data_IF_751651291058
#
_entry.id   IF_751651291058
#
_cell.length_a   1.000
_cell.length_b   1.000
_cell.length_c   1.000
_cell.angle_alpha   90.00
_cell.angle_beta   90.00
_cell.angle_gamma   90.00
#
_symmetry.space_group_name_H-M   'P 1'
#
loop_
_entity.id
_entity.type
_entity.pdbx_description
1 polymer ?
#
# COMPACT_ATOMS: atom_id res chain seq x y z
N UNK A 1 3.56 9.73 23.55
CA UNK A 1 3.03 8.95 22.77
C UNK A 1 2.33 10.35 21.60
N UNK A 2 2.56 9.75 20.48
CA UNK A 2 1.96 10.27 19.21
C UNK A 2 0.80 11.12 19.03
N UNK A 3 0.18 11.31 18.82
CA UNK A 3 -0.84 11.90 18.97
C UNK A 3 -1.40 11.84 17.45
N UNK A 4 -2.30 10.78 16.80
CA UNK A 4 -2.71 10.64 15.49
C UNK A 4 -3.82 11.01 15.34
N UNK A 5 -4.30 11.35 14.07
CA UNK A 5 -5.60 11.80 13.76
C UNK A 5 -5.40 11.24 12.47
N UNK A 6 -7.25 10.37 12.07
CA UNK A 6 -7.13 9.92 10.82
C UNK A 6 -8.85 10.29 10.08
N UNK A 7 -7.76 11.05 8.93
CA UNK A 7 -9.45 11.52 8.00
C UNK A 7 -9.81 10.44 7.08
N UNK A 8 -11.04 10.54 7.10
CA UNK A 8 -11.54 9.48 6.50
C UNK A 8 -11.65 7.80 7.17
N UNK A 9 -12.19 7.87 8.26
CA UNK A 9 -11.86 7.01 9.03
C UNK A 9 -12.85 5.43 8.97
N UNK A 10 -13.81 6.13 8.13
CA UNK A 10 -15.38 5.14 8.16
C UNK A 10 -14.95 4.40 6.90
N UNK A 11 -13.86 4.43 5.75
CA UNK A 11 -13.66 3.51 5.17
C UNK A 11 -12.64 2.12 5.71
N UNK A 12 -12.72 0.93 4.81
CA UNK A 12 -11.49 -0.03 5.16
C UNK A 12 -10.37 0.35 5.48
N UNK A 13 -10.06 1.14 4.69
CA UNK A 13 -8.31 1.58 5.06
C UNK A 13 -8.26 2.47 6.32
N UNK A 14 -9.61 3.66 6.33
CA UNK A 14 -9.70 4.05 8.35
C UNK A 14 -9.75 3.24 9.13
N UNK A 15 -10.53 2.10 8.66
CA UNK A 15 -10.78 0.98 9.89
C UNK A 15 -9.87 0.17 10.02
N UNK A 16 -8.52 0.04 9.14
CA UNK A 16 -7.50 -0.85 9.40
C UNK A 16 -6.14 -0.08 9.82
N UNK A 17 -6.51 1.23 9.83
CA UNK A 17 -5.43 1.92 10.50
C UNK A 17 -5.96 1.90 12.11
N UNK A 18 -7.15 2.44 12.07
CA UNK A 18 -7.95 2.06 13.61
C UNK A 18 -7.44 1.28 14.25
N UNK A 19 -7.39 -0.51 13.78
CA UNK A 19 -7.36 -1.77 14.24
C UNK A 19 -5.84 -1.94 14.79
N UNK A 20 -4.81 -1.33 14.02
CA UNK A 20 -3.58 -1.13 14.04
C UNK A 20 -2.70 -0.56 15.03
N UNK A 21 -3.31 0.94 15.08
CA UNK A 21 -2.74 2.08 15.97
C UNK A 21 -3.62 1.69 17.41
N UNK A 22 -4.64 1.41 17.66
CA UNK A 22 -5.23 0.99 18.94
C UNK A 22 -4.57 0.23 19.49
N UNK A 23 -3.57 -0.94 18.76
CA UNK A 23 -2.60 -0.99 20.23
C UNK A 23 -1.07 -1.01 19.75
N UNK A 24 -1.47 -0.06 19.17
CA UNK A 24 0.65 0.65 18.56
C UNK A 24 0.55 1.10 20.29
N UNK A 25 1.94 0.78 20.74
CA UNK A 25 2.49 1.20 22.16
C UNK A 25 3.12 2.72 22.10
N UNK A 26 3.75 3.31 20.82
CA UNK A 26 3.69 4.91 21.36
C UNK A 26 2.72 5.90 20.48
N UNK A 27 1.53 5.34 19.87
CA UNK A 27 0.45 6.02 19.41
C UNK A 27 -0.81 6.20 20.04
N UNK A 28 -1.38 7.68 20.35
CA UNK A 28 -2.29 7.43 20.80
C UNK A 28 -3.50 8.14 19.65
N UNK A 29 -4.59 7.41 19.60
CA UNK A 29 -5.41 7.53 18.34
C UNK A 29 -6.85 9.21 19.10
N UNK A 30 -6.54 10.10 18.32
CA UNK A 30 -7.05 11.66 19.21
C UNK A 30 -7.80 11.77 18.73
N UNK A 31 -8.09 11.55 17.03
CA UNK A 31 -8.83 12.22 16.05
C UNK A 31 -9.43 10.68 15.04
N UNK A 32 -10.94 10.94 14.51
CA UNK A 32 -11.53 9.92 13.68
C UNK A 32 -12.21 10.73 12.83
N UNK A 33 -12.75 10.83 11.75
CA UNK A 33 -12.86 11.76 10.96
C UNK A 33 -13.98 11.22 10.06
N UNK A 34 -15.28 11.49 9.96
CA UNK A 34 -16.12 11.02 8.74
C UNK A 34 -17.44 12.17 8.94
N UNK A 35 -17.87 12.61 7.69
CA UNK A 35 -18.44 13.77 7.29
C UNK A 35 -20.24 13.11 7.38
N UNK A 36 -20.35 12.10 7.21
CA UNK A 36 -21.58 11.41 7.01
C UNK A 36 -21.90 10.66 8.54
N UNK A 37 -21.20 10.49 9.39
CA UNK A 37 -21.48 9.88 10.33
C UNK A 37 -20.75 10.64 11.87
N UNK A 38 -20.66 11.69 11.72
CA UNK A 38 -20.43 12.89 12.98
C UNK A 38 -21.22 12.41 14.14
N UNK A 39 -20.17 12.55 15.48
CA UNK A 39 -21.06 12.13 16.44
C UNK A 39 -21.42 11.08 16.87
N UNK A 40 -21.70 9.66 15.65
CA UNK A 40 -21.82 8.41 16.17
C UNK A 40 -20.24 7.42 16.19
N UNK A 41 -20.11 6.53 17.63
CA UNK A 41 -19.16 6.09 17.88
C UNK A 41 -18.60 5.02 16.86
N UNK A 42 -17.32 5.14 16.89
CA UNK A 42 -16.08 4.11 15.71
C UNK A 42 -16.47 3.29 15.67
N UNK A 43 -17.33 2.76 16.80
CA UNK A 43 -17.31 1.09 17.17
C UNK A 43 -18.76 0.61 16.06
N UNK A 44 -19.66 1.84 15.49
CA UNK A 44 -20.87 1.66 14.99
C UNK A 44 -20.43 1.21 13.29
N UNK A 45 -19.71 1.88 12.69
CA UNK A 45 -18.91 1.29 11.71
C UNK A 45 -18.16 -0.24 11.40
N UNK A 46 -16.99 0.21 12.18
CA UNK A 46 -15.87 -1.14 12.67
C UNK A 46 -16.37 -1.47 14.00
N UNK A 47 -17.23 -2.52 14.00
CA UNK A 47 -17.46 -3.49 14.93
C UNK A 47 -16.48 -4.28 15.78
N UNK A 48 -15.89 -4.57 15.05
CA UNK A 48 -14.33 -5.26 16.03
C UNK A 48 -13.39 -4.29 16.52
N UNK A 49 -13.07 -2.66 16.46
CA UNK A 49 -13.21 -2.32 17.79
C UNK A 49 -13.80 -1.70 19.14
N UNK A 50 -14.86 -2.70 19.01
CA UNK A 50 -15.61 -2.49 19.80
C UNK A 50 -14.98 -2.87 21.79
N UNK A 51 -14.64 -1.99 22.57
CA UNK A 51 -13.88 -1.80 23.98
C UNK A 51 -12.52 -1.98 23.63
N UNK A 52 -12.30 -2.03 22.74
CA UNK A 52 -10.68 -0.96 22.20
C UNK A 52 -10.32 0.07 22.27
N UNK A 53 -11.76 0.97 21.41
CA UNK A 53 -11.62 2.41 21.57
C UNK A 53 -12.95 3.57 21.58
N UNK A 54 -12.71 4.09 22.51
CA UNK A 54 -13.95 4.85 22.80
C UNK A 54 -13.78 6.53 21.90
N UNK A 55 -14.08 6.23 20.73
CA UNK A 55 -13.81 7.61 20.09
C UNK A 55 -15.47 7.36 18.71
N UNK A 56 -15.59 8.85 18.76
CA UNK A 56 -16.75 9.52 18.22
C UNK A 56 -16.33 9.74 16.80
N UNK A 57 -17.12 9.71 15.92
CA UNK A 57 -16.81 10.16 14.48
C UNK A 57 -16.49 11.71 14.73
N UNK A 58 -15.36 13.09 14.25
CA UNK A 58 -15.64 14.34 14.13
C UNK A 58 -15.83 14.80 12.90
N UNK A 59 -15.84 16.21 13.00
CA UNK A 59 -15.41 17.38 11.22
C UNK A 59 -14.84 18.44 12.15
N UNK A 60 -13.80 18.30 12.87
CA UNK A 60 -13.01 19.53 13.15
C UNK A 60 -12.42 20.08 11.79
N UNK A 61 -11.93 21.65 12.10
CA UNK A 61 -11.50 22.32 11.11
C UNK A 61 -9.99 22.19 11.22
N UNK A 62 -9.43 22.11 9.55
CA UNK A 62 -7.95 21.91 9.92
C UNK A 62 -6.98 22.78 10.76
N UNK A 63 -7.54 23.99 11.29
CA UNK A 63 -6.82 24.17 12.42
C UNK A 63 -6.91 23.43 13.80
N UNK A 64 -8.05 23.29 14.27
CA UNK A 64 -8.13 22.28 15.51
C UNK A 64 -7.48 20.34 15.76
N UNK A 65 -7.57 20.17 14.24
CA UNK A 65 -6.70 19.03 13.95
C UNK A 65 -5.34 19.23 14.48
N UNK A 66 -4.21 20.35 13.36
CA UNK A 66 -3.32 20.54 13.85
C UNK A 66 -2.60 21.12 15.34
N UNK A 67 -3.79 21.17 16.37
CA UNK A 67 -3.50 21.47 17.36
C UNK A 67 -3.34 20.03 18.57
N UNK A 68 -4.41 18.81 17.84
CA UNK A 68 -4.79 17.85 18.64
C UNK A 68 -3.63 16.89 18.05
N UNK A 69 -3.33 16.63 16.37
CA UNK A 69 -2.68 15.55 16.30
C UNK A 69 -0.61 16.21 16.05
N UNK A 70 0.03 15.22 16.40
CA UNK A 70 1.36 14.93 15.51
C UNK A 70 1.49 14.82 14.07
N UNK A 71 0.52 13.96 13.93
CA UNK A 71 0.39 13.69 12.71
C UNK A 71 -0.69 13.06 12.10
N UNK A 72 -1.09 13.18 10.41
CA UNK A 72 -3.16 12.86 10.53
C UNK A 72 -1.92 12.21 8.86
N UNK A 73 -3.25 10.44 9.00
CA UNK A 73 -3.19 9.75 8.18
C UNK A 73 -4.43 10.06 7.33
N UNK A 74 -4.38 10.55 5.87
CA UNK A 74 -5.45 10.98 5.36
C UNK A 74 -5.63 9.77 4.22
N UNK A 75 -6.98 9.12 4.84
CA UNK A 75 -7.04 7.94 3.82
C UNK A 75 -9.00 8.37 3.00
N UNK A 76 -8.80 9.36 2.27
CA UNK A 76 -10.06 9.51 1.76
C UNK A 76 -10.03 8.94 -0.01
N UNK A 77 -10.99 9.61 -0.71
CA UNK A 77 -10.97 9.20 -2.54
C UNK A 77 -9.87 9.94 -2.91
N UNK A 78 -9.49 9.74 -3.92
CA UNK A 78 -9.15 10.22 -5.06
C UNK A 78 -8.84 11.57 -5.25
N UNK A 79 -8.04 12.52 -5.08
CA UNK A 79 -8.87 13.98 -5.71
C UNK A 79 -9.23 14.33 -4.37
N UNK A 80 -9.70 14.04 -3.37
CA UNK A 80 -10.14 14.90 -2.10
C UNK A 80 -8.94 15.16 -1.02
N UNK A 81 -7.59 14.51 -1.48
CA UNK A 81 -6.57 14.77 -0.22
C UNK A 81 -5.76 16.10 -0.54
N UNK A 82 -6.15 16.73 -1.79
CA UNK A 82 -5.46 17.78 -2.28
C UNK A 82 -5.92 19.03 -1.22
N UNK A 83 -7.61 18.38 -0.88
CA UNK A 83 -8.18 19.59 0.01
C UNK A 83 -7.56 19.78 1.33
N UNK A 84 -7.03 19.18 1.72
CA UNK A 84 -6.51 18.67 3.15
C UNK A 84 -5.68 18.58 3.16
N UNK A 85 -4.46 18.36 2.63
CA UNK A 85 -2.78 18.39 2.71
C UNK A 85 -2.46 19.82 2.88
N UNK A 86 -3.06 20.97 2.16
CA UNK A 86 -2.01 21.89 2.13
C UNK A 86 -2.26 22.45 3.44
N UNK A 87 -3.69 22.52 3.96
CA UNK A 87 -3.81 23.18 5.43
C UNK A 87 -3.59 22.51 5.93
N UNK A 88 -2.91 20.76 6.14
CA UNK A 88 -2.14 20.57 7.73
C UNK A 88 -0.72 20.44 7.88
N UNK A 89 -0.10 21.01 6.64
CA UNK A 89 1.40 21.11 7.04
C UNK A 89 1.67 22.12 7.24
N UNK A 90 1.99 22.31 8.34
CA UNK A 90 2.39 23.48 9.31
C UNK A 90 3.38 23.69 9.40
N UNK A 91 4.41 22.76 9.77
CA UNK A 91 5.95 22.24 9.87
C UNK A 91 5.63 22.16 11.02
N UNK A 92 4.43 21.54 11.81
CA UNK A 92 4.75 20.79 12.81
C UNK A 92 3.65 19.32 13.01
N UNK A 93 2.87 19.32 12.05
CA UNK A 93 1.71 17.91 11.91
C UNK A 93 2.60 17.15 10.64
N UNK A 94 2.69 16.48 11.08
CA UNK A 94 3.44 15.38 9.78
C UNK A 94 1.65 14.73 9.10
N UNK A 95 2.20 14.42 7.92
CA UNK A 95 0.81 14.02 6.98
C UNK A 95 1.03 12.24 6.18
N UNK A 96 0.63 11.10 6.00
CA UNK A 96 0.33 10.58 5.24
C UNK A 96 -0.86 10.61 4.31
N UNK A 97 -0.99 10.42 3.33
CA UNK A 97 -1.73 10.79 2.20
C UNK A 97 -1.73 9.10 1.49
N UNK A 98 -2.82 8.24 2.03
CA UNK A 98 -3.20 7.26 1.17
C UNK A 98 -4.20 6.97 -0.11
N UNK A 99 -4.27 8.43 -0.23
CA UNK A 99 -4.86 8.72 -1.47
C UNK A 99 -3.76 8.48 -2.92
N UNK A 100 -4.10 9.03 -4.41
CA UNK A 100 -3.23 8.56 -4.85
C UNK A 100 -2.34 10.01 -5.59
N UNK A 101 -2.91 11.34 -4.62
CA UNK A 101 -2.77 13.03 -5.16
C UNK A 101 -1.53 12.86 -5.69
N UNK A 102 -0.50 12.47 -4.89
CA UNK A 102 0.85 12.78 -4.36
C UNK A 102 1.72 11.60 -4.93
N UNK A 103 1.06 10.42 -5.42
CA UNK A 103 1.81 9.36 -5.25
C UNK A 103 2.92 9.43 -6.78
N UNK A 104 2.45 10.41 -7.98
CA UNK A 104 2.71 10.66 -9.31
C UNK A 104 2.96 11.66 -9.66
N UNK A 105 4.01 11.90 -10.38
CA UNK A 105 4.68 13.01 -11.23
C UNK A 105 3.17 13.91 -11.37
N UNK A 106 2.52 15.35 -11.62
CA UNK A 106 1.47 15.55 -11.95
C UNK A 106 1.07 15.73 -12.90
N UNK A 107 1.38 15.86 -14.64
CA UNK A 107 1.28 15.66 -15.77
C UNK A 107 0.67 14.25 -15.93
N UNK A 108 1.22 13.31 -14.98
CA UNK A 108 0.70 11.54 -15.47
C UNK A 108 -0.46 11.62 -14.40
N UNK A 109 -0.30 12.31 -13.28
CA UNK A 109 -1.37 11.87 -12.02
C UNK A 109 -2.89 12.87 -12.92
N UNK A 110 -2.50 13.81 -13.61
CA UNK A 110 -3.74 14.46 -14.19
C UNK A 110 -4.35 13.39 -15.38
N UNK A 111 -3.19 12.60 -16.44
CA UNK A 111 -3.75 12.27 -17.44
C UNK A 111 -4.42 11.07 -17.01
N UNK A 112 -3.77 10.36 -15.62
CA UNK A 112 -4.41 8.80 -15.31
C UNK A 112 -5.91 9.09 -15.03
N UNK A 113 -6.08 10.04 -13.84
CA UNK A 113 -7.02 10.70 -12.70
C UNK A 113 -8.27 11.56 -13.85
N UNK A 114 -7.69 12.01 -14.62
CA UNK A 114 -8.42 12.78 -15.37
C UNK A 114 -8.95 13.76 -14.56
N UNK A 115 -8.52 14.47 -13.48
CA UNK A 115 -8.47 15.57 -12.60
C UNK A 115 -7.28 16.51 -12.16
N UNK A 116 -7.51 17.65 -12.30
CA UNK A 116 -6.55 18.31 -12.47
C UNK A 116 -6.54 18.67 -11.26
N UNK A 117 -4.64 19.01 -10.76
CA UNK A 117 -3.51 18.62 -9.33
C UNK A 117 -3.93 19.74 -9.18
N UNK A 118 -3.99 20.10 -8.12
CA UNK A 118 -4.39 21.91 -7.52
C UNK A 118 -3.48 22.31 -6.18
N UNK A 119 -2.60 21.45 -5.73
CA UNK A 119 -2.07 21.41 -4.68
C UNK A 119 -0.19 20.23 -5.34
N UNK A 120 0.73 22.10 -6.09
CA UNK A 120 1.97 21.32 -7.12
C UNK A 120 2.78 20.62 -6.06
N UNK A 121 2.58 20.37 -4.65
CA UNK A 121 3.79 19.63 -3.64
C UNK A 121 3.94 18.43 -4.25
N UNK A 122 5.80 18.10 -3.92
CA UNK A 122 5.73 17.08 -3.60
C UNK A 122 5.79 16.21 -2.83
N UNK A 123 5.39 14.76 -2.85
CA UNK A 123 5.73 13.64 -1.82
C UNK A 123 6.41 12.66 -1.63
N UNK A 124 7.24 12.39 -0.84
CA UNK A 124 7.73 11.12 -1.32
C UNK A 124 7.24 9.70 -1.16
N UNK A 125 7.71 8.96 -1.96
CA UNK A 125 6.81 7.69 -2.64
C UNK A 125 6.83 6.73 -1.15
N UNK A 126 6.09 6.38 0.07
CA UNK A 126 6.47 5.45 1.11
C UNK A 126 6.50 4.35 0.57
N UNK A 127 7.20 3.93 0.19
CA UNK A 127 7.63 2.10 0.23
C UNK A 127 8.88 2.01 0.99
N UNK A 128 8.89 1.95 1.72
CA UNK A 128 9.92 2.14 3.14
C UNK A 128 11.24 1.11 2.35
N UNK A 129 10.77 0.06 2.04
CA UNK A 129 12.04 -0.94 1.74
C UNK A 129 12.92 -0.56 0.29
N UNK A 130 11.98 0.24 -0.36
CA UNK A 130 12.69 1.13 -1.84
C UNK A 130 13.43 2.87 -1.27
N UNK A 131 12.34 2.88 -0.12
CA UNK A 131 12.36 4.49 -0.48
C UNK A 131 12.88 5.17 1.28
N UNK A 132 13.79 5.04 1.74
CA UNK A 132 13.87 4.91 3.33
C UNK A 132 14.41 6.55 3.65
N UNK A 133 14.45 7.14 2.88
CA UNK A 133 14.67 8.91 2.86
C UNK A 133 12.96 9.54 3.11
N UNK A 134 11.57 8.39 3.19
CA UNK A 134 10.64 8.60 3.80
C UNK A 134 10.22 9.06 5.35
N UNK A 135 11.71 8.58 6.09
CA UNK A 135 12.25 9.02 7.88
C UNK A 135 12.56 10.19 7.93
N UNK A 136 13.17 11.16 6.74
CA UNK A 136 13.41 12.36 6.77
C UNK A 136 12.29 13.23 6.81
N UNK A 137 11.01 12.79 5.89
CA UNK A 137 9.71 13.69 5.34
C UNK A 137 8.51 14.11 6.35
N UNK A 138 8.42 15.13 6.17
CA UNK A 138 6.32 15.55 6.99
C UNK A 138 5.58 15.22 6.41
N UNK A 139 5.61 15.27 5.16
CA UNK A 139 5.03 14.40 3.76
C UNK A 139 5.15 13.33 2.83
N UNK A 140 4.40 12.09 3.10
CA UNK A 140 4.92 11.07 2.78
C UNK A 140 3.36 10.77 1.57
N UNK A 141 3.68 10.10 0.45
CA UNK A 141 2.37 9.23 0.02
C UNK A 141 2.30 8.10 -0.31
N UNK A 142 1.61 7.04 0.47
CA UNK A 142 1.28 5.87 0.54
C UNK A 142 1.32 5.36 -0.58
N UNK A 143 1.66 4.23 -0.92
CA UNK A 143 1.67 3.06 -2.46
C UNK A 143 0.38 2.98 -2.69
N UNK A 144 0.12 2.32 -3.63
CA UNK A 144 -1.34 1.44 -3.92
C UNK A 144 -1.00 0.30 -3.04
N UNK A 145 -2.01 -0.37 -3.28
CA UNK A 145 -2.03 -1.53 -2.82
C UNK A 145 -1.09 -3.10 -3.91
N UNK A 146 -1.56 -2.87 -5.11
CA UNK A 146 -0.82 -3.24 -6.53
C UNK A 146 0.68 -2.85 -6.57
N UNK A 147 0.96 -1.76 -6.20
CA UNK A 147 2.20 -1.48 -6.95
C UNK A 147 3.33 -2.06 -5.52
N UNK A 148 2.91 -2.15 -3.91
CA UNK A 148 3.37 -2.20 -3.63
C UNK A 148 4.26 -3.70 -3.46
N UNK A 149 3.35 -4.79 -3.67
CA UNK A 149 3.50 -6.16 -4.48
C UNK A 149 4.20 -6.12 -5.53
N UNK A 150 3.59 -5.94 -6.44
CA UNK A 150 4.41 -6.15 -7.90
C UNK A 150 6.10 -5.30 -8.07
N UNK A 151 6.45 -4.09 -7.55
CA UNK A 151 7.54 -3.34 -6.85
C UNK A 151 8.35 -3.98 -6.39
N UNK A 152 7.90 -4.45 -4.83
CA UNK A 152 8.81 -5.24 -4.01
C UNK A 152 9.02 -6.97 -5.14
N UNK A 153 8.13 -7.55 -5.87
CA UNK A 153 8.32 -8.50 -6.61
C UNK A 153 9.80 -7.85 -7.50
N UNK A 154 10.00 -7.43 -8.51
CA UNK A 154 10.87 -7.02 -9.17
C UNK A 154 11.71 -6.04 -8.87
N UNK A 155 11.52 -5.11 -7.89
CA UNK A 155 12.98 -3.94 -7.74
C UNK A 155 14.45 -5.04 -7.43
N UNK A 156 14.66 -6.30 -7.36
CA UNK A 156 16.04 -6.97 -6.68
C UNK A 156 16.49 -7.24 -8.14
N UNK A 157 15.66 -7.31 -9.49
CA UNK A 157 16.39 -7.77 -10.96
C UNK A 157 15.96 -6.38 -11.69
N UNK A 158 15.38 -5.81 -11.04
CA UNK A 158 15.12 -3.90 -11.90
C UNK A 158 16.32 -3.56 -11.91
N UNK A 159 16.67 -3.85 -10.04
CA UNK A 159 18.35 -3.08 -9.65
C UNK A 159 19.20 -3.30 -10.34
N UNK A 160 19.86 -4.48 -10.48
CA UNK A 160 20.29 -5.42 -11.50
C UNK A 160 20.38 -5.08 -12.86
N UNK A 161 19.39 -3.94 -13.43
CA UNK A 161 19.56 -3.76 -14.62
C UNK A 161 19.55 -5.16 -15.23
N UNK A 162 18.68 -6.00 -14.96
CA UNK A 162 18.39 -7.31 -16.00
C UNK A 162 17.22 -7.51 -16.37
N UNK A 163 16.13 -6.89 -16.02
CA UNK A 163 14.70 -6.74 -16.79
C UNK A 163 14.69 -6.47 -17.98
N UNK A 164 14.67 -6.96 -18.82
CA UNK A 164 14.09 -6.50 -20.25
C UNK A 164 12.71 -6.61 -20.65
N UNK A 165 11.39 -7.00 -20.10
CA UNK A 165 10.25 -7.16 -20.03
C UNK A 165 9.84 -8.02 -18.64
N UNK A 166 8.46 -7.09 -18.63
CA UNK A 166 7.88 -7.27 -16.58
C UNK A 166 6.34 -7.37 -17.39
N UNK A 167 5.31 -8.79 -16.98
CA UNK A 167 4.40 -8.93 -17.30
C UNK A 167 4.20 -8.84 -15.75
N UNK A 168 3.25 -8.19 -14.93
CA UNK A 168 2.22 -8.61 -13.49
C UNK A 168 0.64 -8.88 -13.86
N UNK A 169 0.69 -10.29 -13.79
CA UNK A 169 -0.81 -10.43 -13.25
C UNK A 169 -1.06 -10.74 -11.88
N UNK A 170 -2.08 -10.08 -11.62
CA UNK A 170 -1.77 -9.65 -9.77
C UNK A 170 -4.02 -10.51 -9.56
N UNK A 171 -4.09 -10.34 -8.54
CA UNK A 171 -5.28 -11.61 -7.98
C UNK A 171 -5.46 -10.82 -6.60
N UNK A 172 -6.64 -10.14 -6.54
CA UNK A 172 -6.86 -9.21 -5.47
C UNK A 172 -8.28 -9.57 -4.89
N UNK A 173 -8.29 -9.82 -3.15
CA UNK A 173 -9.72 -9.80 -2.80
C UNK A 173 -10.99 -8.34 -2.97
N UNK A 174 -11.82 -8.48 -2.70
CA UNK A 174 -12.38 -7.21 -3.24
C UNK A 174 -12.49 -6.34 -1.82
N UNK A 175 -12.07 -6.48 -1.02
CA UNK A 175 -11.91 -4.86 -0.40
C UNK A 175 -10.80 -4.08 -0.66
N UNK A 176 -10.32 -4.44 -1.88
CA UNK A 176 -9.37 -3.56 -2.80
C UNK A 176 -10.58 -2.37 -3.26
N UNK A 177 -11.60 -2.33 -3.25
CA UNK A 177 -12.38 -1.89 -3.95
C UNK A 177 -13.59 -0.87 -3.04
N UNK A 178 -12.86 -0.76 -1.99
CA UNK A 178 -13.58 0.06 -0.70
C UNK A 178 -15.28 -0.69 -0.53
N UNK A 179 -15.33 -0.01 0.65
CA UNK A 179 -16.45 -0.26 1.27
C UNK A 179 -17.74 -0.30 0.09
N UNK A 180 -18.09 1.27 -0.83
CA UNK A 180 -18.79 1.00 -1.25
C UNK A 180 -19.33 0.19 -2.01
N UNK A 181 -20.73 -0.55 -2.22
CA UNK A 181 -21.10 -1.80 -3.03
C UNK A 181 -21.04 -1.47 -4.46
N UNK A 182 -20.80 -2.43 -5.37
CA UNK A 182 -20.57 -1.92 -6.81
C UNK A 182 -20.94 -3.23 -7.54
N UNK A 183 -20.97 -3.30 -9.03
CA UNK A 183 -21.68 -4.48 -9.36
C UNK A 183 -20.64 -5.32 -9.54
N UNK A 184 -19.71 -5.07 -9.70
CA UNK A 184 -18.65 -6.58 -9.44
C UNK A 184 -18.72 -6.71 -8.40
N UNK A 185 -18.81 -6.00 -7.03
CA UNK A 185 -18.88 -6.81 -5.46
C UNK A 185 -20.08 -7.01 -4.84
N UNK A 186 -20.91 -6.88 -5.72
CA UNK A 186 -22.44 -7.54 -5.26
C UNK A 186 -21.82 -9.40 -4.99
N UNK A 187 -22.87 -9.56 -4.05
CA UNK A 187 -22.01 -11.36 -3.57
C UNK A 187 -22.48 -12.18 -4.95
N UNK A 188 -23.32 -11.85 -5.62
CA UNK A 188 -23.91 -12.86 -6.54
C UNK A 188 -22.44 -13.33 -7.57
N UNK A 189 -22.04 -11.68 -7.71
CA UNK A 189 -21.59 -11.21 -9.29
C UNK A 189 -20.06 -11.99 -8.95
N UNK A 190 -19.77 -11.96 -7.96
CA UNK A 190 -18.07 -12.32 -7.56
C UNK A 190 -17.81 -13.97 -7.38
N UNK A 191 -19.14 -14.75 -5.92
CA UNK A 191 -19.01 -15.51 -5.81
C UNK A 191 -18.61 -16.09 -6.70
N UNK A 192 -17.54 -17.68 -6.33
CA UNK A 192 -17.45 -18.11 -7.44
C UNK A 192 -17.13 -18.05 -8.83
N UNK A 193 -16.76 -16.54 -8.92
CA UNK A 193 -16.22 -15.71 -10.32
C UNK A 193 -14.57 -15.14 -10.01
N UNK A 194 -14.07 -15.40 -11.37
CA UNK A 194 -12.59 -14.35 -11.22
C UNK A 194 -12.41 -13.68 -12.46
N UNK A 195 -12.81 -12.21 -12.33
CA UNK A 195 -13.08 -11.44 -12.95
C UNK A 195 -11.49 -9.97 -13.36
N UNK A 196 -10.97 -10.13 -14.73
CA UNK A 196 -10.56 -9.41 -15.11
C UNK A 196 -10.65 -7.71 -15.18
N UNK A 197 -10.27 -7.08 -15.37
CA UNK A 197 -10.63 -5.51 -15.07
C UNK A 197 -9.58 -4.78 -15.49
N UNK A 198 -9.57 -3.56 -16.26
CA UNK A 198 -8.82 -2.69 -16.40
C UNK A 198 -7.89 -3.00 -17.37
N UNK A 199 -7.49 -3.83 -17.95
CA UNK A 199 -6.61 -4.92 -18.56
C UNK A 199 -5.76 -4.31 -18.74
N UNK A 200 -5.15 -2.99 -19.18
CA UNK A 200 -4.53 -2.44 -20.07
C UNK A 200 -4.18 -0.87 -19.50
N UNK A 201 -5.16 -0.51 -18.94
CA UNK A 201 -5.74 0.97 -18.58
C UNK A 201 -5.86 1.50 -16.71
N UNK A 202 -5.49 0.20 -15.64
CA UNK A 202 -5.28 0.63 -14.48
C UNK A 202 -4.60 1.08 -14.12
N UNK A 203 -4.72 2.14 -13.34
CA UNK A 203 -3.97 3.78 -12.82
C UNK A 203 -2.89 3.18 -12.38
N UNK A 204 -3.30 2.34 -11.32
CA UNK A 204 -1.49 1.33 -10.64
C UNK A 204 -0.23 1.31 -11.50
N UNK A 205 -0.72 0.50 -12.78
CA UNK A 205 0.17 0.39 -13.46
C UNK A 205 1.51 1.55 -14.02
N UNK A 206 0.83 2.97 -13.52
CA UNK A 206 1.39 4.10 -13.57
C UNK A 206 2.49 4.38 -13.06
N UNK A 207 2.74 3.62 -11.37
CA UNK A 207 3.11 3.77 -10.25
C UNK A 207 3.89 2.38 -10.39
N UNK A 208 3.63 1.52 -10.86
CA UNK A 208 4.91 0.01 -11.21
C UNK A 208 5.61 0.78 -12.31
N UNK A 209 5.41 1.89 -13.62
CA UNK A 209 6.25 2.17 -14.20
C UNK A 209 7.38 2.91 -13.89
N UNK A 210 6.89 3.95 -12.90
CA UNK A 210 7.61 5.00 -12.60
C UNK A 210 8.63 4.40 -11.09
N UNK A 211 8.36 3.20 -10.13
CA UNK A 211 9.42 2.75 -9.25
C UNK A 211 9.89 1.80 -10.57
N UNK A 212 9.58 0.85 -11.17
CA UNK A 212 10.58 0.13 -11.61
C UNK A 212 11.68 1.26 -12.84
N UNK A 213 11.19 2.11 -13.25
CA UNK A 213 12.21 2.66 -14.28
C UNK A 213 12.86 3.41 -13.49
N UNK A 214 12.64 3.88 -12.16
CA UNK A 214 14.07 4.57 -10.88
C UNK A 214 14.53 3.67 -10.91
N UNK A 215 14.43 2.34 -10.42
CA UNK A 215 15.57 1.76 -10.38
C UNK A 215 16.57 1.53 -11.87
N UNK A 216 16.16 1.10 -12.90
CA UNK A 216 16.17 0.82 -13.87
C UNK A 216 16.25 1.77 -15.04
N UNK A 217 16.28 2.80 -15.41
CA UNK A 217 16.49 3.67 -16.66
C UNK A 217 15.89 3.76 -18.04
N UNK A 218 16.17 2.01 -18.05
CA UNK A 218 15.73 1.88 -19.27
C UNK A 218 14.88 0.76 -19.34
N UNK A 219 14.78 0.69 -18.47
CA UNK A 219 13.68 -0.41 -18.29
C UNK A 219 12.00 0.31 -18.67
N UNK A 220 11.33 -0.21 -19.45
CA UNK A 220 10.22 1.01 -20.36
C UNK A 220 9.08 -0.50 -20.28
N UNK A 221 9.01 -1.97 -20.96
CA UNK A 221 8.30 -3.22 -21.45
C UNK A 221 7.30 -3.05 -20.03
N UNK A 222 6.73 -2.22 -19.49
CA UNK A 222 5.74 -2.98 -18.44
C UNK A 222 4.44 -3.25 -18.67
N UNK A 223 3.64 -4.36 -18.36
CA UNK A 223 2.59 -4.88 -18.02
C UNK A 223 1.81 -4.69 -17.16
N UNK A 224 0.84 -4.45 -16.85
CA UNK A 224 -0.33 -4.89 -15.44
C UNK A 224 -1.13 -5.39 -16.04
N UNK A 225 -2.14 -6.57 -15.44
CA UNK A 225 -3.51 -6.91 -15.25
C UNK A 225 -3.74 -7.31 -14.38
N UNK A 226 -5.12 -7.09 -13.35
CA UNK A 226 -5.40 -6.93 -12.23
C UNK A 226 -6.45 -7.85 -12.45
N UNK A 227 -7.06 -8.98 -11.59
CA UNK A 227 -8.39 -10.15 -11.44
C UNK A 227 -8.54 -9.93 -10.32
N UNK A 228 -9.93 -9.75 -9.87
CA UNK A 228 -10.81 -9.44 -8.62
C UNK A 228 -11.37 -11.41 -8.54
N UNK A 229 -10.68 -11.66 -7.17
CA UNK A 229 -11.37 -13.39 -7.04
C UNK A 229 -12.12 -13.19 -5.67
N UNK A 230 -12.98 -14.15 -5.49
CA UNK A 230 -13.28 -14.72 -4.34
C UNK A 230 -12.82 -14.55 -3.35
N UNK A 231 -12.00 -13.61 -2.83
CA UNK A 231 -11.65 -13.67 -1.58
C UNK A 231 -12.16 -11.96 -1.15
N UNK A 232 -11.80 -12.05 -0.02
CA UNK A 232 -12.45 -10.50 1.01
C UNK A 232 -10.49 -9.91 1.13
N UNK A 233 -9.71 -10.55 1.12
CA UNK A 233 -8.48 -9.79 1.31
C UNK A 233 -7.24 -10.18 0.58
N UNK A 234 -6.76 -9.52 0.50
CA UNK A 234 -4.78 -10.51 0.04
C UNK A 234 -4.79 -10.04 -1.69
N UNK A 235 -3.62 -9.81 -1.92
CA UNK A 235 -3.33 -9.78 -2.90
C UNK A 235 -2.08 -10.35 -3.59
N UNK A 236 -2.02 -11.22 -4.47
CA UNK A 236 -1.28 -12.27 -5.07
C UNK A 236 -0.83 -11.73 -6.38
N UNK A 237 0.51 -11.29 -6.70
CA UNK A 237 1.09 -11.02 -8.19
C UNK A 237 2.24 -12.19 -7.95
N UNK A 238 1.76 -12.15 -9.90
CA UNK A 238 2.32 -13.47 -10.54
C UNK A 238 3.41 -12.24 -11.55
N UNK A 239 4.54 -11.98 -11.29
CA UNK A 239 5.75 -11.13 -11.96
C UNK A 239 6.15 -12.18 -13.54
N UNK A 240 6.38 -12.45 -14.54
CA UNK A 240 7.06 -12.94 -15.04
C UNK A 240 7.81 -12.02 -15.77
N UNK A 241 9.13 -11.77 -15.52
CA UNK A 241 10.17 -10.91 -15.73
C UNK A 241 11.24 -11.51 -16.64
N UNK A 242 10.93 -11.40 -18.16
CA UNK A 242 11.99 -11.96 -18.87
C UNK A 242 13.09 -10.79 -18.95
N UNK A 243 14.87 -11.69 -18.63
CA UNK A 243 15.75 -11.18 -18.38
C UNK A 243 16.44 -10.87 -19.43
N UNK A 244 17.22 -10.31 -19.64
CA UNK A 244 18.50 -10.26 -20.72
C UNK A 244 19.23 -11.24 -20.68
N UNK A 245 19.53 -12.18 -19.74
CA UNK A 245 20.40 -12.78 -19.72
C UNK A 245 19.76 -14.63 -18.69
N UNK A 246 20.13 -15.69 -19.30
CA UNK A 246 19.76 -16.28 -18.89
C UNK A 246 20.40 -16.97 -17.12
N UNK A 247 19.47 -16.72 -16.15
CA UNK A 247 19.54 -16.29 -14.89
C UNK A 247 19.17 -18.04 -13.91
N UNK A 248 20.14 -18.87 -13.19
CA UNK A 248 19.54 -19.82 -12.60
C UNK A 248 18.81 -19.51 -11.22
N UNK A 249 17.95 -20.17 -10.48
CA UNK A 249 16.94 -20.27 -9.45
C UNK A 249 17.91 -19.70 -8.51
N UNK A 250 19.34 -20.35 -8.41
CA UNK A 250 20.68 -20.15 -7.30
C UNK A 250 20.73 -18.03 -7.39
N UNK A 251 21.17 -18.08 -9.09
CA UNK A 251 21.24 -16.65 -9.12
C UNK A 251 20.18 -15.32 -8.07
N UNK A 252 18.90 -15.93 -8.55
CA UNK A 252 17.89 -15.21 -8.15
C UNK A 252 17.78 -15.07 -7.06
N UNK A 253 18.08 -16.12 -5.88
CA UNK A 253 18.13 -16.61 -4.67
C UNK A 253 19.04 -15.15 -3.80
N UNK A 254 20.33 -15.06 -4.75
CA UNK A 254 21.35 -14.71 -3.90
C UNK A 254 20.63 -13.29 -4.19
N UNK A 255 20.31 -12.70 -5.63
CA UNK A 255 20.23 -11.20 -5.81
C UNK A 255 18.96 -10.66 -4.92
N UNK A 256 17.82 -11.51 -4.22
CA UNK A 256 16.62 -11.15 -3.43
C UNK A 256 17.00 -11.14 -2.23
N UNK A 257 18.14 -12.61 -1.68
CA UNK A 257 18.37 -12.56 -0.27
C UNK A 257 19.61 -10.95 0.12
N UNK A 258 20.35 -10.62 -0.94
CA UNK A 258 21.42 -9.58 -0.40
C UNK A 258 20.30 -7.80 -0.30
N UNK A 259 19.37 -7.90 -1.37
CA UNK A 259 18.98 -6.57 -1.86
C UNK A 259 17.47 -6.59 -0.57
N UNK A 260 17.64 -7.52 -0.08
CA UNK A 260 16.23 -7.83 1.37
C UNK A 260 16.78 -7.64 2.47
N UNK A 261 18.16 -7.96 2.83
CA UNK A 261 19.03 -8.57 3.81
C UNK A 261 18.39 -7.64 5.29
N UNK A 262 18.21 -6.24 4.90
CA UNK A 262 17.33 -5.46 6.25
C UNK A 262 15.79 -5.34 6.26
N UNK A 263 15.33 -5.83 5.59
CA UNK A 263 14.11 -5.58 5.64
C UNK A 263 12.70 -6.44 6.06
N UNK A 264 12.77 -6.02 7.13
CA UNK A 264 12.09 -7.19 8.14
C UNK A 264 10.68 -7.57 7.65
N UNK A 265 9.95 -6.60 6.73
CA UNK A 265 8.33 -6.91 6.03
C UNK A 265 8.89 -8.02 4.93
N UNK A 266 10.00 -8.05 4.27
CA UNK A 266 10.35 -9.03 3.48
C UNK A 266 10.68 -10.32 3.48
N UNK A 267 10.16 -11.26 3.56
CA UNK A 267 9.84 -12.91 3.82
C UNK A 267 10.40 -13.53 2.68
N UNK A 268 10.80 -15.20 2.51
CA UNK A 268 11.27 -16.03 1.45
C UNK A 268 11.21 -17.37 2.18
N UNK A 269 9.55 -17.59 1.87
CA UNK A 269 9.02 -18.51 2.76
C UNK A 269 9.48 -20.25 2.26
N UNK A 270 10.14 -19.84 0.46
CA UNK A 270 10.22 -21.29 0.37
C UNK A 270 9.03 -21.44 -0.88
N UNK A 271 9.64 -22.01 -1.94
CA UNK A 271 8.00 -22.38 -3.12
C UNK A 271 7.16 -21.14 -3.20
N UNK A 272 5.81 -21.41 -2.85
CA UNK A 272 4.77 -20.39 -3.62
C UNK A 272 4.03 -20.06 -2.42
N UNK A 273 3.78 -18.60 -2.20
CA UNK A 273 3.36 -17.74 -1.66
C UNK A 273 1.96 -18.35 -1.20
N UNK A 274 1.34 -17.74 -0.08
CA UNK A 274 0.20 -17.67 0.23
C UNK A 274 -0.59 -16.88 0.95
N UNK A 275 -1.57 -16.21 0.28
CA UNK A 275 -2.16 -15.27 0.60
C UNK A 275 -2.78 -15.26 1.78
N UNK A 276 -3.01 -16.22 2.75
CA UNK A 276 -3.32 -16.92 4.02
C UNK A 276 -2.13 -16.38 4.84
N UNK A 277 -1.12 -17.00 4.34
CA UNK A 277 0.12 -16.73 5.41
C UNK A 277 0.92 -15.29 5.75
N UNK A 278 -0.34 -14.12 5.47
CA UNK A 278 0.08 -12.89 5.31
C UNK A 278 -1.06 -12.04 5.70
N UNK A 279 -2.40 -12.65 5.76
CA UNK A 279 -3.72 -11.98 5.80
C UNK A 279 -3.37 -11.57 7.33
N UNK A 280 -3.66 -9.97 7.17
CA UNK A 280 -3.92 -9.32 8.55
C UNK A 280 -2.47 -9.06 9.16
N UNK A 281 -1.15 -9.33 8.78
CA UNK A 281 0.14 -9.09 8.48
C UNK A 281 0.75 -7.98 7.33
N UNK A 282 1.98 -7.35 8.13
CA UNK A 282 2.48 -6.05 7.28
C UNK A 282 3.60 -6.73 6.21
N UNK A 283 3.68 -8.27 6.47
CA UNK A 283 4.46 -9.15 5.83
C UNK A 283 4.39 -8.86 3.81
N UNK A 284 5.42 -8.88 2.99
CA UNK A 284 5.59 -9.33 2.11
C UNK A 284 6.39 -10.73 1.97
N UNK A 285 5.20 -11.68 1.04
CA UNK A 285 5.85 -13.24 1.09
C UNK A 285 6.63 -13.15 -0.23
N UNK A 286 7.49 -13.59 -0.44
CA UNK A 286 8.30 -13.71 -2.18
C UNK A 286 8.67 -15.16 -2.28
N UNK A 287 8.18 -15.72 -3.40
CA UNK A 287 9.05 -16.74 -4.15
C UNK A 287 9.53 -16.73 -5.26
N UNK A 288 9.98 -17.74 -6.19
CA UNK A 288 10.45 -17.25 -7.06
C UNK A 288 11.12 -18.80 -7.76
N UNK A 289 11.22 -18.58 -9.52
CA UNK A 289 11.81 -19.70 -10.26
C UNK A 289 12.09 -18.96 -11.11
N UNK A 290 13.50 -20.03 -11.85
CA UNK A 290 14.51 -19.17 -12.95
C UNK A 290 13.77 -20.26 -13.98
N UNK A 291 13.14 -19.91 -15.17
CA UNK A 291 13.37 -20.44 -16.52
C UNK A 291 14.31 -20.02 -17.29
N UNK A 292 15.14 -20.91 -17.22
CA UNK A 292 16.36 -20.58 -18.04
C UNK A 292 16.20 -20.52 -19.74
N UNK A 293 15.62 -21.52 -20.19
CA UNK A 293 15.41 -21.58 -21.86
C UNK A 293 14.76 -20.31 -21.76
N UNK A 294 13.97 -19.37 -21.48
CA UNK A 294 12.94 -18.83 -22.01
C UNK A 294 13.44 -17.48 -21.59
N UNK A 295 14.79 -17.65 -20.75
CA UNK A 295 14.99 -16.43 -19.99
C UNK A 295 14.17 -15.42 -19.66
N UNK A 296 13.05 -16.26 -18.35
CA UNK A 296 12.36 -15.70 -17.86
C UNK A 296 12.51 -16.17 -15.76
N UNK A 297 12.23 -14.96 -15.43
CA UNK A 297 12.04 -15.78 -13.38
C UNK A 297 10.56 -15.35 -13.57
N UNK A 298 9.95 -16.34 -12.92
CA UNK A 298 8.56 -16.26 -12.30
C UNK A 298 8.72 -15.92 -10.47
N UNK A 299 8.11 -14.73 -10.32
CA UNK A 299 8.43 -14.30 -9.21
C UNK A 299 6.82 -14.11 -8.87
N UNK A 300 7.09 -14.52 -7.29
CA UNK A 300 5.48 -14.39 -6.76
C UNK A 300 5.69 -13.43 -6.06
N UNK A 301 5.15 -12.67 -5.20
CA UNK A 301 4.67 -12.22 -4.33
C UNK A 301 2.76 -11.81 -3.23
N UNK A 302 3.18 -12.53 -2.25
CA UNK A 302 1.50 -12.15 -1.50
C UNK A 302 2.22 -11.56 -0.72
N UNK A 303 0.41 -10.61 -0.67
CA UNK A 303 0.87 -9.27 0.92
C UNK A 303 -0.44 -8.78 1.33
N UNK A 304 -1.50 -8.71 2.17
CA UNK A 304 -2.31 -7.99 3.09
C UNK A 304 -2.79 -6.70 2.32
N UNK A 305 -3.80 -6.89 1.48
CA UNK A 305 -3.85 -5.24 0.86
C UNK A 305 -4.52 -4.37 1.29
N UNK A 306 -4.87 -4.50 2.21
CA UNK A 306 -5.36 -3.43 3.97
C UNK A 306 -4.17 -2.59 4.63
N UNK A 307 -3.13 -4.22 5.02
CA UNK A 307 -1.95 -3.95 5.80
C UNK A 307 -0.64 -3.59 5.22
N UNK A 308 -0.01 -4.45 4.71
CA UNK A 308 0.98 -4.23 3.89
C UNK A 308 1.02 -3.64 2.63
N UNK A 309 -0.48 -3.52 1.85
CA UNK A 309 -0.63 -2.71 0.26
C UNK A 309 -1.09 -1.50 0.62
N UNK A 310 -1.77 -1.11 2.19
CA UNK A 310 -2.26 -0.22 2.49
C UNK A 310 -1.18 0.69 3.93
N UNK A 311 -2.41 0.18 4.68
CA UNK A 311 -2.66 1.13 6.58
C UNK A 311 -1.36 0.41 7.05
N UNK A 312 -0.86 -0.35 7.33
CA UNK A 312 0.21 -1.19 7.78
C UNK A 312 1.56 -1.03 7.05
N UNK A 313 1.68 -0.61 5.68
CA UNK A 313 2.70 0.87 5.08
C UNK A 313 2.89 1.90 5.48
N UNK A 314 1.70 2.50 5.90
CA UNK A 314 1.23 4.14 6.38
C UNK A 314 1.95 4.22 7.92
N UNK A 315 1.92 2.87 8.49
CA UNK A 315 2.04 3.18 9.87
C UNK A 315 3.92 2.56 9.97
N UNK A 316 4.49 2.03 9.01
CA UNK A 316 5.60 1.70 8.80
C UNK A 316 6.20 2.84 8.67
N UNK A 317 6.06 4.06 7.59
CA UNK A 317 6.55 4.91 7.24
C UNK A 317 6.75 5.46 8.43
N UNK A 318 5.28 5.75 8.95
CA UNK A 318 4.81 6.92 10.33
C UNK A 318 6.04 6.35 11.12
N UNK A 319 6.48 4.85 11.45
CA UNK A 319 7.52 4.41 12.07
C UNK A 319 8.78 5.63 12.19
N UNK A 320 9.16 4.91 10.74
CA UNK A 320 10.28 5.70 10.34
C UNK A 320 10.03 7.44 10.26
N UNK A 321 9.50 7.99 10.07
CA UNK A 321 9.21 9.59 10.22
C UNK A 321 9.21 10.08 11.88
N UNK A 322 9.06 9.45 12.78
CA UNK A 322 8.91 9.40 14.16
C UNK A 322 10.56 8.74 14.82
N UNK A 323 11.50 8.11 14.12
CA UNK A 323 12.27 7.83 14.26
C UNK A 323 12.17 6.30 15.33
N UNK A 324 10.90 5.53 15.56
CA UNK A 324 10.73 4.63 15.78
C UNK A 324 10.99 3.40 14.83
N UNK A 325 11.45 2.09 15.32
CA UNK A 325 11.58 0.82 14.81
C UNK A 325 11.08 0.80 13.69
N UNK A 326 10.83 0.25 12.27
CA UNK A 326 10.22 -0.08 11.22
C UNK A 326 8.96 -1.21 11.70
N UNK A 327 9.34 -1.98 12.89
CA UNK A 327 8.70 -3.12 13.12
C UNK A 327 7.34 -2.79 14.54
N UNK A 328 7.37 -1.64 14.80
CA UNK A 328 6.60 -0.82 16.16
C UNK A 328 5.54 -1.26 15.62
N UNK A 329 4.71 -1.75 16.84
CA UNK A 329 2.95 -1.80 16.27
C UNK A 329 2.46 -3.18 15.33
N UNK A 330 3.80 -3.56 14.51
CA UNK A 330 3.40 -4.09 13.04
C UNK A 330 3.87 -5.44 13.18
N UNK A 331 4.82 -6.00 13.99
CA UNK A 331 5.48 -7.41 14.03
C UNK A 331 4.30 -8.75 15.09
N UNK A 332 3.25 -8.31 13.83
CA UNK A 332 2.31 -9.11 14.34
C UNK A 332 2.16 -11.00 13.14
N UNK A 333 2.06 -11.87 13.55
CA UNK A 333 1.73 -12.97 12.36
C UNK A 333 0.99 -13.06 11.82
N UNK A 334 0.55 -13.37 10.85
CA UNK A 334 -0.44 -13.53 9.59
C UNK A 334 -1.94 -14.34 10.82
N UNK A 335 -2.93 -13.59 10.43
CA UNK A 335 -4.40 -14.97 11.00
C UNK A 335 -4.80 -15.47 9.87
N UNK A 336 -4.01 -16.93 10.15
CA UNK A 336 -4.61 -18.31 8.90
C UNK A 336 -5.29 -19.03 10.03
N UNK A 337 -6.10 -20.08 9.42
CA UNK A 337 -6.02 -20.08 7.97
C UNK A 337 -6.87 -18.65 6.62
#
# INVERSE_FOLDING_TARGET
MIKVGIIGASGYTGGELLRLLVSHPDVRLELATSRSLAGKPVSSTHRHLTGFLDLKYENPGPEEIRERCDMVFVAVPHGTAMNYVPELLDGSTKVIDLSADYRLDIPVFEKIYGIKHIDPRKAVYGLVELHPEAAREEFVANPGCFPTGANLAAAPLAAAGLIDIAVFDSKTGISGAGISPTETSHYPNIAENIIPYKLTAHRHRAEILQELTRLDGKLRNISFTPHVIPSIRGILTTAHLFTKEPLSTGDVQEIYENFYMDKPFVRFPGGVPSLTAVRGSNFCDIGFEADKENNRVVVLSAIDNLVKGASGQAIQNMNLMFGLAEARGLWLPAAAP
#
